data_IF_412156241133
#
_entry.id   IF_412156241133
#
_cell.length_a   1.000
_cell.length_b   1.000
_cell.length_c   1.000
_cell.angle_alpha   90.00
_cell.angle_beta   90.00
_cell.angle_gamma   90.00
#
_symmetry.space_group_name_H-M   'P 1'
#
loop_
_entity.id
_entity.type
_entity.pdbx_description
1 polymer ?
#
# COMPACT_ATOMS: atom_id res chain seq x y z
N UNK A 1 7.52 -15.90 -12.90
CA UNK A 1 7.76 -15.28 -12.03
C UNK A 1 6.89 -13.64 -12.24
N UNK A 2 6.73 -13.16 -11.26
CA UNK A 2 5.84 -11.60 -11.12
C UNK A 2 6.18 -10.59 -11.86
N UNK A 3 7.57 -10.68 -12.27
CA UNK A 3 8.21 -9.85 -13.08
C UNK A 3 7.82 -9.98 -14.59
N UNK A 4 7.96 -11.52 -15.44
CA UNK A 4 7.69 -11.86 -16.57
C UNK A 4 6.25 -11.82 -16.96
N UNK A 5 5.00 -11.53 -15.85
CA UNK A 5 4.29 -11.06 -15.59
C UNK A 5 4.04 -9.71 -15.89
N UNK A 6 4.61 -9.14 -15.19
CA UNK A 6 4.44 -7.30 -15.67
C UNK A 6 4.81 -6.95 -17.13
N UNK A 7 6.20 -7.96 -17.28
CA UNK A 7 6.96 -7.96 -18.71
C UNK A 7 5.77 -7.96 -19.49
N UNK A 8 4.82 -8.71 -19.76
CA UNK A 8 4.01 -9.25 -20.72
C UNK A 8 3.10 -8.53 -20.66
N UNK A 9 2.56 -7.45 -19.66
CA UNK A 9 1.25 -6.56 -19.49
C UNK A 9 1.93 -5.61 -20.21
N UNK A 10 3.39 -4.93 -19.88
CA UNK A 10 3.79 -3.86 -20.84
C UNK A 10 4.40 -4.10 -22.05
N UNK A 11 4.96 -5.38 -22.89
CA UNK A 11 5.20 -5.52 -24.10
C UNK A 11 4.06 -6.31 -24.93
N UNK A 12 3.55 -6.92 -24.09
CA UNK A 12 2.32 -7.92 -25.00
C UNK A 12 1.17 -7.26 -25.05
N UNK A 13 0.83 -6.68 -24.04
CA UNK A 13 -0.47 -6.60 -23.61
C UNK A 13 -0.67 -4.66 -23.41
N UNK A 14 0.36 -4.55 -23.66
CA UNK A 14 0.92 -2.46 -23.64
C UNK A 14 -0.43 -1.58 -22.66
N UNK A 15 -0.78 -2.43 -21.32
CA UNK A 15 -1.72 -1.86 -20.42
C UNK A 15 -1.07 -1.59 -19.12
N UNK A 16 0.32 -1.91 -19.45
CA UNK A 16 1.40 -1.20 -17.60
C UNK A 16 2.08 -0.38 -18.45
N UNK A 17 2.18 0.54 -17.55
CA UNK A 17 3.77 1.31 -18.11
C UNK A 17 4.98 -0.01 -17.61
N UNK A 18 6.23 0.70 -17.95
CA UNK A 18 7.52 -0.16 -17.73
C UNK A 18 7.73 -0.44 -16.60
N UNK A 19 8.19 -1.99 -16.54
CA UNK A 19 7.86 -2.54 -15.02
C UNK A 19 9.03 -2.45 -14.00
N UNK A 20 10.12 -2.20 -14.91
CA UNK A 20 11.54 -1.89 -13.84
C UNK A 20 12.18 -0.46 -13.76
N UNK A 21 11.27 -0.20 -12.88
CA UNK A 21 11.72 1.12 -11.93
C UNK A 21 11.06 1.12 -10.72
N UNK A 22 12.28 1.70 -9.88
CA UNK A 22 12.25 1.85 -8.04
C UNK A 22 11.27 3.47 -7.99
N UNK A 23 10.87 3.80 -9.02
CA UNK A 23 10.07 5.52 -8.94
C UNK A 23 8.45 4.79 -8.62
N UNK A 24 8.15 5.54 -7.52
CA UNK A 24 6.40 5.50 -7.00
C UNK A 24 6.24 7.01 -7.51
N UNK A 25 6.80 8.11 -8.39
CA UNK A 25 5.76 9.27 -8.97
C UNK A 25 5.59 9.23 -9.92
N UNK A 26 4.61 10.27 -10.51
CA UNK A 26 4.37 10.51 -11.80
C UNK A 26 5.16 11.58 -12.34
N UNK A 27 5.18 11.77 -13.30
CA UNK A 27 5.54 13.31 -14.40
C UNK A 27 4.43 14.37 -13.58
N UNK A 28 5.21 15.58 -13.48
CA UNK A 28 4.32 16.93 -13.17
C UNK A 28 3.20 17.47 -13.88
N UNK A 29 3.24 16.88 -15.31
CA UNK A 29 2.09 16.86 -16.31
C UNK A 29 1.22 15.64 -16.93
N UNK A 30 1.22 14.51 -16.00
CA UNK A 30 0.83 13.64 -16.08
C UNK A 30 -0.34 14.04 -15.25
N UNK A 31 -0.68 14.62 -14.68
CA UNK A 31 -2.35 14.79 -14.31
C UNK A 31 -3.72 14.95 -15.77
N UNK A 32 -2.97 15.40 -16.58
CA UNK A 32 -4.20 15.02 -17.38
C UNK A 32 -4.40 13.39 -18.03
N UNK A 33 -3.15 12.97 -18.19
CA UNK A 33 -2.99 11.26 -18.63
C UNK A 33 -3.58 10.36 -17.09
N UNK A 34 -3.19 11.01 -16.48
CA UNK A 34 -3.95 10.17 -15.15
C UNK A 34 -5.53 9.97 -15.52
N UNK A 35 -6.30 11.15 -15.44
CA UNK A 35 -7.70 11.62 -15.76
C UNK A 35 -8.54 11.02 -16.56
N UNK A 36 -7.48 10.77 -17.77
CA UNK A 36 -7.94 9.70 -18.95
C UNK A 36 -8.05 8.76 -18.83
N UNK A 37 -6.47 8.05 -18.03
CA UNK A 37 -6.16 6.58 -17.54
C UNK A 37 -7.58 6.33 -16.75
N UNK A 38 -8.19 6.73 -15.89
CA UNK A 38 -9.01 6.81 -15.21
C UNK A 38 -10.33 6.65 -15.63
N UNK A 39 -11.04 7.68 -16.82
CA UNK A 39 -11.81 7.60 -18.31
C UNK A 39 -12.06 6.03 -18.68
N UNK A 40 -10.68 6.05 -19.20
CA UNK A 40 -10.47 4.34 -19.38
C UNK A 40 -11.05 3.23 -18.69
N UNK A 41 -10.54 3.29 -17.22
CA UNK A 41 -10.81 1.94 -16.35
C UNK A 41 -12.31 2.61 -15.87
N UNK A 42 -12.85 3.33 -16.04
CA UNK A 42 -14.36 3.99 -15.80
C UNK A 42 -15.32 3.29 -16.93
N UNK A 43 -14.99 3.20 -18.18
CA UNK A 43 -15.62 2.59 -19.67
C UNK A 43 -16.13 1.23 -19.56
N UNK A 44 -17.14 1.22 -19.98
CA UNK A 44 -17.63 -0.28 -20.46
C UNK A 44 -16.65 -1.03 -21.38
N UNK A 45 -15.39 -0.81 -21.71
CA UNK A 45 -14.42 -1.90 -22.08
C UNK A 45 -13.76 -2.50 -21.17
N UNK A 46 -13.84 -2.19 -20.00
CA UNK A 46 -12.97 -2.90 -19.21
C UNK A 46 -13.79 -4.46 -19.23
N UNK A 47 -12.81 -5.56 -18.85
CA UNK A 47 -13.22 -7.10 -19.05
C UNK A 47 -13.91 -6.93 -17.57
N UNK A 48 -15.13 -8.25 -17.17
CA UNK A 48 -15.82 -8.28 -16.05
C UNK A 48 -15.24 -8.24 -15.00
N UNK A 49 -14.65 -9.21 -14.75
CA UNK A 49 -13.63 -9.14 -13.49
C UNK A 49 -13.04 -7.64 -13.29
N UNK A 50 -12.84 -6.79 -13.93
CA UNK A 50 -12.20 -5.52 -13.38
C UNK A 50 -13.42 -4.45 -12.90
N UNK A 51 -14.38 -4.61 -13.96
CA UNK A 51 -15.09 -3.85 -13.64
C UNK A 51 -15.99 -3.70 -12.54
N UNK A 52 -15.69 -4.06 -11.73
CA UNK A 52 -15.89 -3.20 -10.29
C UNK A 52 -14.75 -2.10 -9.56
N UNK A 53 -13.93 -1.93 -10.59
CA UNK A 53 -12.87 -0.92 -10.34
C UNK A 53 -13.51 0.41 -11.02
N UNK A 54 -14.28 0.13 -12.07
CA UNK A 54 -15.12 1.33 -12.69
C UNK A 54 -16.06 2.17 -12.08
N UNK A 55 -16.29 1.89 -11.38
CA UNK A 55 -17.20 2.99 -9.78
C UNK A 55 -15.97 3.50 -9.06
N UNK A 56 -15.01 3.21 -8.63
CA UNK A 56 -13.75 4.01 -8.01
C UNK A 56 -13.48 4.86 -8.92
N UNK A 57 -13.09 4.61 -10.25
CA UNK A 57 -12.24 5.25 -11.26
C UNK A 57 -13.57 6.99 -11.63
N UNK A 58 -14.84 6.45 -12.03
CA UNK A 58 -16.26 7.49 -11.97
C UNK A 58 -15.93 8.04 -10.59
N UNK A 59 -15.53 7.80 -9.77
CA UNK A 59 -15.89 8.46 -8.15
C UNK A 59 -15.25 9.45 -8.55
N UNK A 60 -13.87 8.87 -8.15
CA UNK A 60 -12.84 9.79 -8.03
C UNK A 60 -12.41 10.81 -9.32
N UNK A 61 -12.71 11.02 -10.74
CA UNK A 61 -13.26 11.53 -11.74
C UNK A 61 -14.38 12.92 -11.26
N UNK A 62 -15.11 12.28 -10.58
CA UNK A 62 -16.75 13.18 -10.30
C UNK A 62 -16.42 13.93 -8.99
N UNK A 63 -15.60 13.62 -7.93
CA UNK A 63 -15.20 14.14 -6.85
C UNK A 63 -13.51 14.65 -6.52
N UNK A 64 -12.90 15.29 -8.25
CA UNK A 64 -12.28 15.65 -8.45
C UNK A 64 -10.79 14.99 -7.76
N UNK A 65 -10.65 14.06 -7.41
CA UNK A 65 -9.81 13.37 -6.63
C UNK A 65 -8.07 13.54 -7.25
N UNK A 66 -8.18 13.64 -8.75
CA UNK A 66 -6.63 14.07 -9.21
C UNK A 66 -6.64 15.30 -9.20
N UNK A 67 -5.64 15.43 -8.44
CA UNK A 67 -4.78 17.20 -8.39
C UNK A 67 -3.21 17.32 -8.30
N UNK A 68 -2.88 17.78 -9.04
CA UNK A 68 -1.36 18.53 -8.68
C UNK A 68 -1.01 18.23 -7.37
N UNK A 69 -0.01 17.27 -7.07
CA UNK A 69 0.91 17.38 -5.55
C UNK A 69 2.06 16.78 -5.69
N UNK A 70 2.81 17.00 -5.25
CA UNK A 70 4.14 16.35 -4.88
C UNK A 70 4.37 15.09 -4.68
N UNK A 71 3.09 14.90 -3.80
CA UNK A 71 3.53 13.34 -3.26
C UNK A 71 3.70 12.54 -4.37
N UNK A 72 3.03 12.65 -5.54
CA UNK A 72 2.49 11.75 -6.46
C UNK A 72 3.02 12.14 -7.76
N UNK A 73 3.04 13.66 -8.53
CA UNK A 73 3.86 14.01 -9.30
C UNK A 73 4.66 14.96 -9.03
N UNK A 74 6.13 14.29 -9.13
CA UNK A 74 7.23 14.68 -8.76
C UNK A 74 8.71 14.35 -9.51
N UNK A 75 9.20 15.38 -10.13
CA UNK A 75 9.61 14.76 -11.49
C UNK A 75 11.28 14.53 -10.57
N UNK A 76 11.47 15.13 -9.54
CA UNK A 76 12.75 14.89 -8.64
C UNK A 76 12.91 13.14 -8.45
N UNK A 77 11.85 12.32 -8.17
CA UNK A 77 11.75 11.28 -7.89
C UNK A 77 11.60 10.16 -8.95
N UNK A 78 12.05 10.85 -10.28
CA UNK A 78 12.00 9.94 -11.39
C UNK A 78 13.65 10.08 -12.14
N UNK A 79 13.92 8.74 -11.99
CA UNK A 79 15.65 8.65 -12.60
C UNK A 79 15.23 8.55 -14.10
N UNK A 80 15.07 6.83 -14.70
CA UNK A 80 15.07 6.90 -15.96
C UNK A 80 13.28 6.39 -16.12
N UNK A 81 12.63 5.87 -15.12
CA UNK A 81 11.47 5.55 -15.48
C UNK A 81 10.56 6.18 -14.17
N UNK A 82 9.06 6.17 -14.31
CA UNK A 82 8.15 6.80 -13.41
C UNK A 82 7.44 5.53 -13.20
N UNK A 83 6.69 5.59 -11.71
CA UNK A 83 5.49 4.90 -11.33
C UNK A 83 5.25 3.26 -12.46
N UNK A 84 4.91 2.64 -11.85
CA UNK A 84 4.09 1.39 -12.74
C UNK A 84 2.44 1.49 -12.28
N UNK A 85 2.26 2.10 -13.89
CA UNK A 85 0.62 2.64 -13.75
C UNK A 85 -0.46 2.14 -14.87
N UNK A 86 -1.62 1.74 -14.42
CA UNK A 86 -2.67 1.58 -16.39
C UNK A 86 -1.86 2.70 -17.40
N UNK A 87 -2.11 1.99 -18.49
CA UNK A 87 -1.94 3.20 -20.25
C UNK A 87 -3.67 3.33 -19.93
N UNK A 88 -3.70 4.12 -21.16
CA UNK A 88 -4.79 4.53 -21.57
C UNK A 88 -5.48 3.16 -22.75
N UNK A 89 -5.10 2.13 -22.63
CA UNK A 89 -5.27 1.35 -23.35
C UNK A 89 -5.99 0.08 -22.07
N UNK A 90 -7.73 -0.37 -22.99
CA UNK A 90 -7.98 -1.56 -22.14
C UNK A 90 -7.68 -2.37 -22.24
N UNK A 91 -7.50 -3.48 -21.14
CA UNK A 91 -6.99 -4.97 -21.11
C UNK A 91 -7.75 -5.74 -21.79
N UNK A 92 -6.96 -6.28 -23.10
CA UNK A 92 -7.69 -7.51 -23.97
C UNK A 92 -7.21 -8.93 -23.39
N UNK A 93 -8.38 -9.78 -23.39
CA UNK A 93 -7.53 -11.26 -23.60
C UNK A 93 -6.38 -11.87 -22.57
N UNK A 94 -6.75 -11.23 -21.33
CA UNK A 94 -5.69 -11.27 -20.45
C UNK A 94 -5.74 -13.11 -19.71
N UNK A 95 -4.63 -13.84 -19.75
CA UNK A 95 -4.85 -15.08 -18.13
C UNK A 95 -5.52 -14.27 -16.87
N UNK A 96 -5.62 -15.28 -16.80
CA UNK A 96 -6.25 -14.98 -14.56
C UNK A 96 -5.05 -14.54 -13.95
N UNK A 97 -3.91 -14.75 -14.34
CA UNK A 97 -2.89 -14.35 -13.38
C UNK A 97 -2.25 -13.27 -13.95
N UNK A 98 -2.40 -12.68 -14.67
CA UNK A 98 -2.24 -11.56 -15.61
C UNK A 98 -3.34 -10.62 -15.33
N UNK A 99 -4.70 -10.68 -15.34
CA UNK A 99 -5.93 -10.56 -14.63
C UNK A 99 -5.56 -9.90 -13.31
N UNK A 100 -5.24 -10.68 -12.08
CA UNK A 100 -5.11 -10.18 -11.10
C UNK A 100 -3.89 -9.46 -10.89
N UNK A 101 -2.69 -9.78 -11.54
CA UNK A 101 -1.50 -8.38 -11.30
C UNK A 101 -1.70 -7.50 -12.10
N UNK A 102 -2.70 -7.14 -12.78
CA UNK A 102 -3.53 -6.42 -13.63
C UNK A 102 -4.13 -5.31 -12.70
N UNK A 103 -5.35 -5.99 -11.94
CA UNK A 103 -5.92 -5.51 -11.04
C UNK A 103 -5.89 -5.06 -9.68
N UNK A 104 -4.14 -5.57 -9.11
CA UNK A 104 -3.78 -5.11 -8.32
C UNK A 104 -3.30 -3.65 -8.41
N UNK A 105 -2.52 -3.59 -9.65
CA UNK A 105 -1.55 -2.23 -10.24
C UNK A 105 -2.78 -1.22 -10.22
N UNK A 106 -4.07 -1.04 -10.88
CA UNK A 106 -5.16 -0.76 -11.24
C UNK A 106 -5.74 -0.30 -9.71
N UNK A 107 -5.86 -0.57 -8.77
CA UNK A 107 -6.55 -0.78 -7.29
C UNK A 107 -5.50 -0.08 -6.60
N UNK A 108 -3.75 -0.26 -6.85
CA UNK A 108 -2.90 0.99 -6.18
C UNK A 108 -2.77 2.35 -6.71
N UNK A 109 -3.19 1.83 -8.32
CA UNK A 109 -3.38 3.42 -9.08
C UNK A 109 -4.30 4.50 -8.86
N UNK A 110 -5.60 3.70 -8.66
CA UNK A 110 -6.29 4.55 -7.91
C UNK A 110 -6.89 5.01 -6.29
N UNK A 111 -6.55 4.13 -5.32
CA UNK A 111 -6.25 4.34 -4.01
C UNK A 111 -5.00 4.99 -4.15
N UNK A 112 -4.40 5.64 -4.73
CA UNK A 112 -3.18 6.65 -4.77
C UNK A 112 -4.42 8.32 -3.94
N UNK A 113 -5.36 7.98 -5.16
CA UNK A 113 -5.91 9.84 -5.24
C UNK A 113 -7.09 9.74 -4.83
N UNK A 114 -7.19 8.87 -4.30
CA UNK A 114 -8.29 8.72 -2.95
C UNK A 114 -7.96 9.63 -1.16
N UNK A 115 -8.89 10.02 -0.84
CA UNK A 115 -8.78 10.68 0.36
C UNK A 115 -8.18 9.49 1.59
N UNK A 116 -7.68 10.02 2.86
CA UNK A 116 -7.06 8.71 3.91
C UNK A 116 -8.05 8.41 4.13
N UNK A 117 -7.83 7.23 4.99
CA UNK A 117 -8.56 6.45 5.74
C UNK A 117 -8.65 7.34 6.74
N UNK A 118 -10.10 7.38 7.40
CA UNK A 118 -10.44 7.88 9.06
C UNK A 118 -10.81 6.78 9.82
N UNK A 119 -10.02 6.89 11.00
CA UNK A 119 -10.66 5.91 12.10
C UNK A 119 -10.73 6.90 13.56
N UNK A 120 -11.87 6.57 14.29
CA UNK A 120 -11.35 6.91 15.30
C UNK A 120 -10.97 5.62 16.45
N UNK A 121 -10.38 6.50 16.98
CA UNK A 121 -9.54 5.48 17.89
C UNK A 121 -9.43 6.08 19.37
N UNK A 122 -9.58 4.59 20.03
CA UNK A 122 -10.50 5.01 21.54
C UNK A 122 -9.56 3.89 22.66
N UNK A 123 -8.75 4.94 23.59
CA UNK A 123 -7.61 4.46 24.52
C UNK A 123 -8.47 4.22 25.61
N UNK A 124 -8.50 3.21 26.17
CA UNK A 124 -9.29 3.01 27.46
C UNK A 124 -8.00 2.62 28.57
N UNK A 125 -8.16 3.43 29.99
CA UNK A 125 -6.96 2.92 30.79
C UNK A 125 -8.07 2.40 32.04
N UNK A 126 -7.68 0.76 32.21
CA UNK A 126 -8.30 0.65 33.53
C UNK A 126 -7.66 0.57 34.43
N UNK A 127 -7.81 1.41 35.87
CA UNK A 127 -6.74 1.45 36.95
C UNK A 127 -7.79 0.00 38.48
N UNK A 128 -6.87 -0.30 38.48
CA UNK A 128 -6.94 -1.36 39.57
C UNK A 128 -6.45 -1.20 40.87
N UNK A 129 -7.04 -0.85 42.12
CA UNK A 129 -6.41 -0.14 43.01
C UNK A 129 -5.77 -1.73 44.06
N UNK A 130 -4.61 -1.39 44.30
CA UNK A 130 -4.38 -2.79 45.15
C UNK A 130 -3.74 -2.30 46.60
N UNK A 131 -3.71 -2.52 47.64
CA UNK A 131 -2.68 -2.51 48.86
C UNK A 131 -1.17 -2.04 48.56
N UNK A 132 -1.07 -0.61 48.26
CA UNK A 132 0.31 -0.54 48.18
C UNK A 132 0.32 -0.25 46.83
N UNK A 133 -0.15 -0.27 45.73
CA UNK A 133 -0.15 0.06 44.48
C UNK A 133 -1.45 0.28 43.76
N UNK A 134 -1.37 1.19 42.52
CA UNK A 134 -2.50 1.17 41.29
C UNK A 134 -1.50 0.11 40.02
N UNK A 135 -2.60 -0.48 39.29
CA UNK A 135 -2.04 -0.92 38.37
C UNK A 135 -2.64 -0.78 37.09
N UNK A 136 -2.00 -0.10 35.88
CA UNK A 136 -3.26 0.27 34.95
C UNK A 136 -2.85 -0.66 33.47
N UNK A 137 -4.23 -0.72 33.43
CA UNK A 137 -4.24 -1.92 32.14
C UNK A 137 -5.06 -1.31 30.95
N UNK A 138 -3.96 -1.02 29.52
CA UNK A 138 -3.91 -0.20 28.48
C UNK A 138 -5.20 -1.25 27.55
N UNK A 139 -6.69 -0.50 26.68
CA UNK A 139 -7.17 -1.34 25.77
C UNK A 139 -7.15 -0.59 24.82
N UNK A 140 -6.92 -0.36 23.43
CA UNK A 140 -7.09 0.31 22.45
C UNK A 140 -7.69 -0.09 21.73
N UNK A 141 -8.97 0.47 21.03
CA UNK A 141 -10.04 0.13 20.13
C UNK A 141 -9.85 1.05 18.85
N UNK A 142 -10.22 0.58 17.44
CA UNK A 142 -10.00 1.11 16.41
C UNK A 142 -11.18 1.13 15.75
N UNK A 143 -12.42 1.96 15.22
CA UNK A 143 -13.26 2.11 14.11
C UNK A 143 -13.12 2.79 13.08
N UNK A 144 -12.85 2.32 11.91
CA UNK A 144 -13.18 2.73 10.54
C UNK A 144 -14.63 3.96 10.38
N UNK A 145 -14.38 4.62 10.18
CA UNK A 145 -15.37 5.99 10.01
C UNK A 145 -15.94 6.48 9.08
N UNK A 146 -14.66 6.44 8.08
CA UNK A 146 -14.27 6.91 6.97
C UNK A 146 -13.86 5.85 5.90
N UNK A 147 -13.76 5.27 5.09
CA UNK A 147 -13.27 4.02 4.34
C UNK A 147 -11.93 4.93 3.40
N UNK A 148 -12.00 6.25 2.91
CA UNK A 148 -11.19 6.80 2.24
C UNK A 148 -10.88 5.77 1.15
N UNK A 149 -9.46 5.64 0.83
CA UNK A 149 -8.29 4.87 -0.18
C UNK A 149 -8.49 3.40 0.15
N UNK A 150 -9.34 2.76 1.41
CA UNK A 150 -9.27 1.57 1.50
C UNK A 150 -10.73 1.19 0.52
N UNK A 151 -11.57 1.90 0.63
CA UNK A 151 -12.96 1.39 -0.18
C UNK A 151 -12.37 0.98 -1.22
N UNK A 152 -11.66 1.03 -1.64
CA UNK A 152 -10.91 0.25 -3.49
C UNK A 152 -10.80 -1.18 -3.39
N UNK A 153 -10.10 -1.38 -2.27
CA UNK A 153 -9.72 -2.51 -1.84
C UNK A 153 -10.88 -3.71 -1.49
N UNK A 154 -12.04 -2.47 -0.45
CA UNK A 154 -13.17 -3.52 -0.12
C UNK A 154 -12.74 -4.32 0.77
N UNK A 155 -13.60 -5.77 1.01
CA UNK A 155 -13.25 -6.22 2.56
C UNK A 155 -11.66 -6.72 3.02
N UNK A 156 -11.42 -6.63 2.00
CA UNK A 156 -9.90 -7.39 1.92
C UNK A 156 -8.68 -6.12 2.25
N UNK A 157 -9.61 -4.61 2.83
CA UNK A 157 -8.92 -3.66 3.83
C UNK A 157 -9.26 -3.22 5.01
N UNK A 158 -10.09 -4.45 5.73
CA UNK A 158 -10.84 -4.21 7.00
C UNK A 158 -10.21 -4.67 7.38
N UNK A 159 -9.64 -4.46 8.82
CA UNK A 159 -8.88 -5.17 10.26
C UNK A 159 -9.76 -6.01 11.02
N UNK A 160 -9.77 -7.32 10.49
CA UNK A 160 -10.66 -8.13 10.86
C UNK A 160 -10.18 -8.44 12.57
N UNK A 161 -9.22 -7.95 13.42
CA UNK A 161 -8.76 -7.77 14.18
C UNK A 161 -9.33 -7.26 15.80
N UNK A 162 -9.51 -5.14 14.64
CA UNK A 162 -9.79 -4.54 15.27
C UNK A 162 -11.00 -4.66 16.55
N UNK A 163 -10.35 -4.76 17.34
CA UNK A 163 -10.97 -5.58 18.66
C UNK A 163 -12.57 -3.70 18.86
N UNK A 164 -13.30 -4.19 18.58
CA UNK A 164 -14.71 -3.05 19.19
C UNK A 164 -15.03 -3.15 20.39
N UNK A 165 -13.98 -2.37 21.14
CA UNK A 165 -14.41 -1.73 22.45
C UNK A 165 -16.03 -1.61 22.37
N UNK A 166 -16.63 -2.29 23.57
CA UNK A 166 -17.72 -1.81 24.34
C UNK A 166 -17.64 -0.53 25.19
N UNK A 167 -18.48 0.14 24.69
CA UNK A 167 -18.75 1.91 25.23
C UNK A 167 -18.70 1.60 26.83
N UNK A 168 -17.67 2.68 27.44
CA UNK A 168 -18.05 2.58 28.76
C UNK A 168 -18.06 4.13 29.02
N UNK A 169 -18.57 4.81 30.64
CA UNK A 169 -18.09 6.13 30.70
C UNK A 169 -17.05 6.10 31.40
N UNK A 170 -16.46 7.62 31.66
CA UNK A 170 -15.22 7.97 32.22
C UNK A 170 -15.46 7.56 33.77
N UNK A 171 -14.70 6.87 34.59
CA UNK A 171 -14.64 6.64 35.84
C UNK A 171 -15.94 5.76 36.36
N UNK A 172 -16.64 5.01 35.26
CA UNK A 172 -17.03 3.67 35.31
C UNK A 172 -16.84 2.53 36.35
N UNK A 173 -17.27 2.00 37.38
CA UNK A 173 -16.68 0.96 37.70
C UNK A 173 -17.07 -0.50 37.46
N UNK A 174 -16.12 -0.91 36.91
CA UNK A 174 -15.93 -2.91 36.22
C UNK A 174 -15.37 -3.97 37.15
N UNK A 175 -16.23 -4.90 36.73
CA UNK A 175 -15.63 -6.18 37.21
C UNK A 175 -15.21 -6.95 36.63
N UNK A 176 -14.06 -7.55 37.05
CA UNK A 176 -12.63 -7.77 37.07
C UNK A 176 -12.90 -9.54 37.30
N UNK A 177 -13.70 -10.66 36.00
CA UNK A 177 -13.81 -11.39 35.43
C UNK A 177 -12.75 -12.45 35.49
N UNK A 178 -11.87 -12.05 35.08
CA UNK A 178 -10.24 -13.18 34.90
C UNK A 178 -9.13 -12.38 34.59
N UNK A 179 -7.88 -12.78 35.21
CA UNK A 179 -6.76 -12.11 34.87
C UNK A 179 -5.90 -13.70 34.25
N UNK A 180 -5.41 -13.31 33.46
CA UNK A 180 -4.34 -14.52 32.57
C UNK A 180 -3.37 -13.73 32.53
N UNK A 181 -1.97 -14.83 32.48
CA UNK A 181 -0.70 -14.78 32.46
C UNK A 181 -0.30 -14.99 31.01
N UNK A 182 0.02 -14.18 30.03
CA UNK A 182 0.65 -15.28 29.33
C UNK A 182 1.83 -14.85 28.76
N UNK A 183 2.55 -16.16 29.61
CA UNK A 183 3.99 -16.15 28.90
C UNK A 183 4.47 -16.20 27.28
N UNK A 184 5.14 -15.27 27.05
CA UNK A 184 5.18 -14.80 25.64
C UNK A 184 6.70 -14.97 25.64
N UNK A 185 7.77 -15.19 24.52
CA UNK A 185 8.76 -15.27 24.11
C UNK A 185 8.95 -14.48 23.19
N UNK A 186 10.18 -13.48 22.79
CA UNK A 186 10.98 -12.90 21.33
C UNK A 186 11.11 -13.80 20.44
N UNK A 187 10.46 -13.39 19.35
CA UNK A 187 10.79 -13.87 18.02
C UNK A 187 11.74 -13.00 17.51
N UNK A 188 12.80 -13.96 16.61
CA UNK A 188 13.80 -13.48 15.95
C UNK A 188 12.98 -12.82 14.87
N UNK A 189 13.62 -11.62 14.01
CA UNK A 189 13.24 -11.22 13.08
C UNK A 189 12.44 -12.19 11.90
N UNK A 190 11.71 -11.60 10.74
CA UNK A 190 11.08 -12.67 9.92
C UNK A 190 12.04 -13.12 8.96
N UNK A 191 12.61 -13.94 7.86
CA UNK A 191 13.70 -14.24 7.04
C UNK A 191 13.12 -13.28 5.57
N UNK A 192 13.71 -12.98 4.59
CA UNK A 192 13.36 -11.77 3.91
C UNK A 192 12.64 -12.50 3.11
N UNK A 193 11.31 -12.50 2.86
CA UNK A 193 10.82 -12.55 0.88
C UNK A 193 11.27 -11.95 -0.24
N UNK A 194 11.17 -12.33 -1.46
CA UNK A 194 12.11 -11.71 -2.25
C UNK A 194 11.54 -10.48 -2.56
N UNK A 195 10.12 -9.86 -1.47
CA UNK A 195 9.63 -8.57 -2.13
C UNK A 195 10.52 -7.77 -1.17
N UNK A 196 11.03 -8.19 0.31
CA UNK A 196 11.40 -7.23 1.28
C UNK A 196 12.76 -7.38 0.98
N UNK A 197 13.54 -8.43 0.55
CA UNK A 197 15.05 -8.23 -0.19
C UNK A 197 15.19 -7.19 -0.86
N UNK A 198 14.57 -7.17 -1.92
CA UNK A 198 14.38 -6.19 -3.18
C UNK A 198 14.79 -4.90 -2.67
N UNK A 199 13.45 -4.73 -1.65
CA UNK A 199 13.74 -3.33 -0.76
C UNK A 199 14.80 -3.04 -0.05
N UNK A 200 15.34 -4.10 0.75
CA UNK A 200 16.70 -3.96 1.36
C UNK A 200 18.18 -3.72 0.39
N UNK A 201 17.80 -4.63 -0.80
CA UNK A 201 18.92 -4.09 -1.75
C UNK A 201 18.97 -2.49 -2.09
N UNK A 202 17.26 -2.09 -2.43
CA UNK A 202 17.41 -0.92 -2.85
C UNK A 202 17.84 0.23 -1.61
N UNK A 203 17.50 -0.18 -0.18
CA UNK A 203 18.16 0.72 0.85
C UNK A 203 19.60 0.23 1.39
N UNK A 204 20.14 -0.28 0.54
CA UNK A 204 21.31 -1.37 1.20
C UNK A 204 22.46 -0.11 1.85
N UNK A 205 22.75 1.12 1.40
CA UNK A 205 23.07 1.74 1.84
C UNK A 205 22.73 2.76 3.21
N UNK A 206 21.58 2.33 4.11
CA UNK A 206 21.22 2.63 5.13
C UNK A 206 22.23 1.69 5.85
N UNK A 207 22.06 0.59 5.93
CA UNK A 207 22.79 -0.19 6.73
C UNK A 207 24.49 -0.16 6.87
N UNK A 208 24.83 0.72 6.00
CA UNK A 208 26.30 0.81 6.04
C UNK A 208 27.04 1.55 7.22
N UNK A 209 27.77 1.09 8.29
CA UNK A 209 28.32 2.22 9.21
C UNK A 209 29.09 3.24 8.47
N UNK A 210 30.19 2.83 7.65
CA UNK A 210 31.10 4.17 6.95
C UNK A 210 30.45 5.09 5.94
N UNK A 211 30.46 6.43 6.76
CA UNK A 211 29.62 7.23 6.09
C UNK A 211 29.92 7.97 4.85
N UNK A 212 31.23 7.84 4.68
CA UNK A 212 31.54 8.40 2.81
C UNK A 212 30.89 6.98 2.07
N UNK A 213 30.91 5.75 2.37
CA UNK A 213 30.73 4.68 1.87
C UNK A 213 28.89 4.68 1.89
N UNK A 214 28.37 5.10 2.87
CA UNK A 214 26.85 5.07 3.19
C UNK A 214 26.11 6.37 1.95
N UNK A 215 27.09 7.08 2.31
CA UNK A 215 26.14 8.76 0.85
C UNK A 215 27.03 8.33 -0.42
N UNK A 216 27.73 7.62 -1.06
CA UNK A 216 28.13 6.35 -2.15
C UNK A 216 26.77 5.64 -2.18
N UNK A 217 26.48 5.04 -1.27
CA UNK A 217 25.29 4.40 -2.15
C UNK A 217 23.97 4.56 -1.19
N UNK A 218 23.91 5.77 -1.09
CA UNK A 218 22.28 6.49 -0.47
C UNK A 218 21.24 6.20 -1.71
N UNK A 219 21.83 6.73 -2.64
CA UNK A 219 20.91 6.97 -3.81
C UNK A 219 20.62 6.05 -5.04
N UNK A 220 21.90 4.74 -4.84
CA UNK A 220 21.53 3.20 -5.79
C UNK A 220 21.32 2.61 -4.95
N UNK A 221 21.29 1.86 -3.91
CA UNK A 221 21.75 0.58 -3.42
C UNK A 221 22.19 -0.73 -4.06
N UNK A 222 22.07 -1.46 -3.46
CA UNK A 222 22.49 -2.47 -4.67
C UNK A 222 22.25 -3.42 -5.81
N UNK A 223 22.92 -3.14 -6.83
CA UNK A 223 22.02 -3.31 -8.02
C UNK A 223 21.17 -2.36 -8.86
N UNK A 224 20.69 -2.16 -9.91
CA UNK A 224 19.96 -1.90 -10.56
C UNK A 224 18.16 -2.18 -10.50
N UNK A 225 17.00 -0.88 -10.61
CA UNK A 225 15.82 -2.09 -10.78
C UNK A 225 15.54 -3.25 -12.21
N UNK A 226 16.58 -3.11 -13.13
CA UNK A 226 16.60 -4.21 -13.95
C UNK A 226 17.33 -5.28 -13.47
N UNK A 227 18.46 -5.18 -12.89
CA UNK A 227 19.03 -6.31 -12.16
C UNK A 227 18.71 -6.65 -11.14
N UNK A 228 18.56 -6.52 -10.27
CA UNK A 228 17.76 -6.69 -8.95
C UNK A 228 17.37 -8.18 -8.77
N UNK A 229 16.33 -8.56 -9.55
CA UNK A 229 15.42 -9.52 -9.73
C UNK A 229 15.74 -10.52 -9.92
N UNK A 230 16.75 -10.67 -11.05
CA UNK A 230 17.67 -11.63 -11.99
C UNK A 230 18.70 -12.24 -10.96
N UNK A 231 19.52 -10.88 -10.18
CA UNK A 231 20.37 -11.87 -8.64
C UNK A 231 19.56 -12.39 -7.66
N UNK A 232 18.24 -12.17 -7.23
CA UNK A 232 17.91 -13.18 -6.57
C UNK A 232 17.21 -14.28 -7.46
N UNK A 233 17.01 -14.35 -8.44
CA UNK A 233 16.65 -15.52 -9.14
C UNK A 233 17.68 -16.58 -9.58
N UNK A 234 19.24 -16.17 -9.74
CA UNK A 234 20.18 -16.50 -10.11
C UNK A 234 21.27 -17.17 -8.88
#
# INVERSE_FOLDING_TARGET
TTLGLAQALYEKHKVLTYPRTDSRALPEDYVGVVKQTMEMIASEDMPGPLRELAQHAGKALKEGYVKPNKRVFDNSKISDHFAIIPTLQAPKSLTDIEAKLYDMVVKRFLAVFFPPAEFMVTTRITKVAVPGAEHCFQTNGKVLVKPGWMAVYGKEAQDEDAATLVAVQPSESVSTDDVAVNALKTKPPARYSEATLLGAMESAGKQVEDEDMREAMQEKGLGTPATRAATIEG
#
